data_IF_141131392423
#
_entry.id   IF_141131392423
#
_cell.length_a   1.000
_cell.length_b   1.000
_cell.length_c   1.000
_cell.angle_alpha   90.00
_cell.angle_beta   90.00
_cell.angle_gamma   90.00
#
_symmetry.space_group_name_H-M   'P 1'
#
loop_
_entity.id
_entity.type
_entity.pdbx_description
1 polymer ?
#
# COMPACT_ATOMS: atom_id res chain seq x y z
N UNK A 1 1.31 -3.77 -2.51
CA UNK A 1 2.81 -4.25 -3.27
C UNK A 1 3.53 -3.08 -2.33
N UNK A 2 4.65 -3.68 -1.74
CA UNK A 2 5.50 -2.55 -0.99
C UNK A 2 6.37 -2.06 -1.67
N UNK A 3 6.79 -0.72 -1.13
CA UNK A 3 7.56 0.08 -2.15
C UNK A 3 8.77 -0.19 -2.53
N UNK A 4 9.00 -0.31 -3.27
CA UNK A 4 10.38 -1.00 -3.74
C UNK A 4 11.92 -0.81 -3.07
N UNK A 5 11.77 0.65 -2.92
CA UNK A 5 12.84 0.77 -1.86
C UNK A 5 13.12 0.01 -0.14
N UNK A 6 12.00 -0.16 -0.07
CA UNK A 6 11.75 -0.87 1.38
C UNK A 6 12.28 -2.38 1.03
N UNK A 7 11.62 -3.06 -0.14
CA UNK A 7 11.63 -4.50 -0.44
C UNK A 7 13.34 -4.91 -0.71
N UNK A 8 14.05 -3.75 -1.61
CA UNK A 8 15.58 -3.28 -1.63
C UNK A 8 16.39 -3.49 -0.48
N UNK A 9 16.02 -3.02 0.69
CA UNK A 9 16.39 -2.82 1.93
C UNK A 9 16.39 -3.75 3.09
N UNK A 10 14.97 -4.33 2.77
CA UNK A 10 14.69 -5.47 3.41
C UNK A 10 15.36 -7.14 2.92
N UNK A 11 15.50 -7.19 1.71
CA UNK A 11 16.23 -8.28 1.05
C UNK A 11 17.84 -8.12 1.31
N UNK A 12 18.38 -6.71 1.28
CA UNK A 12 19.70 -6.80 1.68
C UNK A 12 20.53 -6.64 3.05
N UNK A 13 19.15 -6.47 4.16
CA UNK A 13 19.19 -6.54 5.43
C UNK A 13 19.61 -8.10 5.54
N UNK A 14 18.46 -9.12 4.95
CA UNK A 14 18.26 -10.61 5.10
C UNK A 14 19.85 -10.91 4.62
N UNK A 15 20.22 -10.44 3.76
CA UNK A 15 21.37 -11.08 2.93
C UNK A 15 22.46 -11.03 4.35
N UNK A 16 23.06 -9.58 4.65
CA UNK A 16 23.66 -9.13 5.78
C UNK A 16 23.56 -10.23 7.11
N UNK A 17 22.20 -10.84 7.39
CA UNK A 17 21.89 -11.46 8.54
C UNK A 17 22.43 -12.92 8.52
N UNK A 18 22.34 -12.84 6.96
CA UNK A 18 22.57 -14.42 6.78
C UNK A 18 24.40 -14.48 6.69
N UNK A 19 24.60 -13.49 6.19
CA UNK A 19 26.25 -13.53 6.25
C UNK A 19 26.81 -13.03 7.22
N UNK A 20 26.22 -12.36 8.42
CA UNK A 20 26.38 -12.21 9.85
C UNK A 20 26.32 -13.92 10.86
N UNK A 21 25.62 -14.40 10.51
CA UNK A 21 25.18 -16.14 10.90
C UNK A 21 26.34 -17.10 10.64
N UNK A 22 26.67 -16.76 9.50
CA UNK A 22 27.78 -17.58 8.69
C UNK A 22 29.34 -17.32 9.38
N UNK A 23 29.83 -16.01 9.03
CA UNK A 23 30.38 -15.92 9.81
C UNK A 23 30.86 -15.70 11.84
N UNK A 24 29.80 -15.63 12.50
CA UNK A 24 29.97 -16.42 13.71
C UNK A 24 30.37 -17.53 14.15
N UNK A 25 29.84 -18.52 12.81
CA UNK A 25 30.37 -19.82 13.41
C UNK A 25 32.13 -20.27 13.37
N UNK A 26 32.60 -19.50 12.34
CA UNK A 26 33.94 -19.12 12.15
C UNK A 26 34.99 -18.80 13.17
N UNK A 27 36.00 -19.19 13.29
CA UNK A 27 36.79 -19.07 14.61
C UNK A 27 38.05 -17.85 13.90
N UNK A 28 38.06 -17.68 12.87
CA UNK A 28 39.28 -17.03 12.39
C UNK A 28 39.32 -15.30 12.62
N UNK A 29 40.00 -14.49 12.72
CA UNK A 29 40.36 -12.86 13.27
C UNK A 29 39.84 -11.62 12.14
N UNK A 30 39.73 -12.88 10.93
CA UNK A 30 39.38 -11.80 9.67
C UNK A 30 37.80 -11.94 10.01
N UNK A 31 37.59 -12.83 10.36
CA UNK A 31 36.38 -12.95 9.98
C UNK A 31 35.23 -12.71 11.24
N UNK A 32 36.03 -12.40 12.43
CA UNK A 32 36.22 -11.33 13.48
C UNK A 32 35.50 -10.07 13.27
N UNK A 33 36.58 -9.34 12.41
CA UNK A 33 36.82 -8.25 11.70
C UNK A 33 35.81 -7.67 10.84
N UNK A 34 35.11 -8.76 9.70
CA UNK A 34 34.47 -8.97 8.98
C UNK A 34 32.84 -8.42 9.59
N UNK A 35 32.79 -9.40 11.00
CA UNK A 35 31.33 -9.55 11.51
C UNK A 35 31.45 -7.98 11.67
N UNK A 36 32.20 -7.55 12.50
CA UNK A 36 32.21 -6.81 12.96
C UNK A 36 31.42 -5.07 12.16
N UNK A 37 31.95 -4.83 10.80
CA UNK A 37 31.84 -4.05 9.83
C UNK A 37 30.09 -4.88 9.16
N UNK A 38 29.89 -5.53 8.54
CA UNK A 38 28.46 -6.22 8.63
C UNK A 38 27.52 -6.02 9.52
N UNK A 39 28.10 -5.75 11.10
CA UNK A 39 27.41 -5.38 12.18
C UNK A 39 26.98 -3.78 12.06
N UNK A 40 28.00 -3.15 11.73
CA UNK A 40 27.70 -1.39 11.29
C UNK A 40 26.75 -1.46 10.51
N UNK A 41 27.45 -1.95 9.31
CA UNK A 41 26.15 -1.88 7.66
C UNK A 41 24.81 -1.87 8.15
N UNK A 42 24.38 -3.50 9.34
CA UNK A 42 23.40 -3.91 9.80
C UNK A 42 22.68 -2.60 10.15
N UNK A 43 23.07 -1.79 10.88
CA UNK A 43 22.63 -1.16 12.12
C UNK A 43 22.39 0.46 11.02
N UNK A 44 22.93 0.71 10.26
CA UNK A 44 23.17 1.75 9.10
C UNK A 44 21.68 1.57 8.18
N UNK A 45 21.51 0.30 7.42
CA UNK A 45 20.70 0.08 6.81
C UNK A 45 19.28 0.06 7.91
N UNK A 46 18.90 -0.49 9.10
CA UNK A 46 18.11 -0.42 10.18
C UNK A 46 17.96 0.92 10.53
N UNK A 47 19.06 2.10 10.50
CA UNK A 47 18.24 3.22 10.83
C UNK A 47 17.77 3.63 9.55
N UNK A 48 17.95 3.70 8.69
CA UNK A 48 17.56 4.19 6.81
C UNK A 48 16.07 3.37 7.33
N UNK A 49 15.86 2.10 7.21
CA UNK A 49 14.48 1.28 7.06
C UNK A 49 13.68 1.53 7.84
N UNK A 50 13.90 2.04 9.38
CA UNK A 50 12.97 2.50 10.51
C UNK A 50 11.79 3.46 9.93
N UNK A 51 12.36 4.78 9.00
CA UNK A 51 11.60 5.90 8.67
C UNK A 51 10.43 5.41 7.90
N UNK A 52 11.22 4.92 6.85
CA UNK A 52 10.09 4.73 5.56
C UNK A 52 8.94 3.75 5.85
N UNK A 53 9.61 2.82 6.66
CA UNK A 53 8.83 1.58 7.30
C UNK A 53 7.20 2.45 7.92
N UNK A 54 7.99 3.16 8.83
CA UNK A 54 6.77 3.72 9.59
C UNK A 54 5.93 4.96 9.06
N UNK A 55 6.57 5.73 8.20
CA UNK A 55 6.06 6.71 6.76
C UNK A 55 4.91 5.33 6.12
N UNK A 56 5.36 4.60 5.69
CA UNK A 56 4.55 3.25 4.94
C UNK A 56 3.12 2.96 5.79
N UNK A 57 3.66 2.51 6.96
CA UNK A 57 2.61 1.77 7.59
C UNK A 57 1.29 3.00 8.35
N UNK A 58 2.14 4.24 8.31
CA UNK A 58 1.00 5.27 8.65
C UNK A 58 0.23 5.50 7.41
N UNK A 59 0.68 5.58 6.09
CA UNK A 59 0.13 5.81 4.96
C UNK A 59 -0.83 4.14 4.27
N UNK A 60 -0.44 3.76 4.71
CA UNK A 60 -1.14 1.89 4.96
C UNK A 60 -2.31 2.08 5.85
N UNK A 61 -1.96 2.46 6.90
CA UNK A 61 -3.58 2.29 8.34
C UNK A 61 -4.66 3.89 7.55
N UNK A 62 -4.44 4.92 7.04
CA UNK A 62 -5.12 5.67 6.70
C UNK A 62 -5.87 5.35 5.58
N UNK A 63 -4.88 4.60 4.56
CA UNK A 63 -5.77 4.01 3.02
C UNK A 63 -6.53 2.65 3.83
N UNK A 64 -6.52 1.86 4.62
CA UNK A 64 -7.24 1.22 5.24
C UNK A 64 -8.48 1.16 5.91
N UNK A 65 -8.02 2.58 6.76
CA UNK A 65 -9.46 2.96 7.37
C UNK A 65 -10.14 4.06 6.48
N UNK A 66 -9.98 4.89 5.35
CA UNK A 66 -11.01 4.59 4.60
C UNK A 66 -11.31 3.61 3.62
N UNK A 67 -10.80 2.72 3.64
CA UNK A 67 -11.41 1.40 2.87
C UNK A 67 -12.34 0.61 3.71
N UNK A 68 -11.91 0.56 5.43
CA UNK A 68 -13.13 0.41 6.17
C UNK A 68 -14.40 0.96 6.50
N UNK A 69 -14.26 2.29 6.31
CA UNK A 69 -15.59 3.40 6.06
C UNK A 69 -16.75 2.88 4.55
N UNK A 70 -15.50 3.07 3.61
CA UNK A 70 -16.28 2.43 2.27
C UNK A 70 -17.11 1.20 2.56
N UNK A 71 -16.37 0.28 3.40
CA UNK A 71 -17.07 -1.22 3.38
C UNK A 71 -18.04 -1.38 4.12
N UNK A 72 -18.12 -0.15 5.43
CA UNK A 72 -19.02 0.16 6.05
C UNK A 72 -20.54 0.99 5.43
N UNK A 73 -19.95 1.45 4.65
CA UNK A 73 -20.91 2.10 3.67
C UNK A 73 -21.97 1.12 2.92
N UNK A 74 -20.85 0.09 2.29
CA UNK A 74 -21.73 -0.71 1.46
C UNK A 74 -22.29 -2.15 2.47
N UNK A 75 -22.17 -2.00 3.80
CA UNK A 75 -22.78 -2.72 4.53
C UNK A 75 -24.28 -2.44 4.72
N UNK A 76 -23.86 -0.76 5.21
CA UNK A 76 -25.26 0.22 5.11
C UNK A 76 -26.19 0.24 3.94
N UNK A 77 -25.76 0.19 2.59
CA UNK A 77 -26.59 0.07 1.78
C UNK A 77 -27.58 -1.42 1.37
N UNK A 78 -26.33 -2.34 1.56
CA UNK A 78 -27.21 -3.68 1.88
C UNK A 78 -28.14 -3.50 3.07
N UNK A 79 -28.22 -3.47 3.88
CA UNK A 79 -28.63 -3.32 5.37
C UNK A 79 -30.47 -2.35 5.10
N UNK A 80 -30.06 -1.15 4.08
CA UNK A 80 -31.57 -0.47 3.19
C UNK A 80 -31.76 -1.94 2.59
N UNK A 81 -31.63 -1.78 1.58
CA UNK A 81 -31.99 -2.26 0.50
C UNK A 81 -32.97 -4.52 1.25
N UNK A 82 -32.73 -4.41 2.13
CA UNK A 82 -32.75 -5.86 3.03
C UNK A 82 -34.01 -5.08 3.68
N UNK A 83 -33.58 -4.14 4.59
CA UNK A 83 -34.96 -3.49 5.38
C UNK A 83 -36.80 -3.25 4.11
N UNK A 84 -35.98 -2.59 3.17
CA UNK A 84 -36.94 -2.22 2.16
C UNK A 84 -37.32 -3.58 1.57
N UNK A 85 -37.07 -4.39 1.42
CA UNK A 85 -37.30 -6.01 1.02
C UNK A 85 -38.31 -6.65 2.06
N UNK A 86 -38.08 -6.23 2.98
CA UNK A 86 -39.04 -6.50 4.68
C UNK A 86 -40.20 -5.43 4.91
N UNK A 87 -40.51 -4.45 4.27
CA UNK A 87 -40.96 -3.71 4.40
C UNK A 87 -40.94 -2.75 5.73
N UNK A 88 -39.67 -2.97 6.57
CA UNK A 88 -39.50 -2.27 7.32
C UNK A 88 -39.23 -0.30 7.32
N UNK A 89 -40.18 0.24 7.32
CA UNK A 89 -39.83 1.61 6.38
C UNK A 89 -39.00 2.46 7.83
N UNK A 90 -39.13 1.81 9.01
CA UNK A 90 -38.51 2.73 10.05
C UNK A 90 -37.21 2.98 10.06
N UNK A 91 -36.79 1.37 9.57
CA UNK A 91 -35.64 1.41 9.35
C UNK A 91 -34.32 1.49 8.57
N UNK A 92 -35.52 1.87 7.16
CA UNK A 92 -35.06 2.51 6.01
C UNK A 92 -34.79 3.89 6.30
N UNK A 93 -35.72 4.98 6.61
CA UNK A 93 -35.20 5.86 7.51
C UNK A 93 -34.07 6.34 8.39
N UNK A 94 -34.32 5.50 9.03
CA UNK A 94 -33.18 5.82 10.59
C UNK A 94 -31.58 5.76 9.32
N UNK A 95 -31.52 4.53 8.39
CA UNK A 95 -30.40 4.15 7.56
C UNK A 95 -29.86 5.44 6.81
N UNK A 96 -30.86 5.77 5.81
CA UNK A 96 -30.78 6.72 4.88
C UNK A 96 -30.68 8.34 5.48
N UNK A 97 -31.26 8.31 6.49
CA UNK A 97 -31.36 10.42 6.83
C UNK A 97 -30.19 10.63 7.77
N UNK A 98 -29.98 8.87 8.69
CA UNK A 98 -28.64 9.35 9.48
C UNK A 98 -27.21 9.12 9.42
N UNK A 99 -27.30 7.27 9.51
CA UNK A 99 -26.30 6.16 9.28
C UNK A 99 -25.26 6.78 7.78
N UNK A 100 -25.61 6.43 6.95
CA UNK A 100 -25.08 6.54 5.66
C UNK A 100 -24.55 8.60 5.59
N UNK A 101 -25.76 9.29 5.58
CA UNK A 101 -24.86 10.54 5.49
C UNK A 101 -23.55 10.69 6.44
N UNK A 102 -23.74 9.98 7.62
CA UNK A 102 -22.82 10.47 8.88
C UNK A 102 -21.59 9.32 8.49
N UNK A 103 -21.39 8.41 7.80
CA UNK A 103 -20.25 7.63 7.25
C UNK A 103 -19.85 8.42 5.97
N UNK A 104 -20.43 8.96 5.38
CA UNK A 104 -19.99 9.55 4.07
C UNK A 104 -19.44 10.64 4.73
N UNK A 105 -19.98 11.73 5.65
CA UNK A 105 -19.37 12.77 6.43
C UNK A 105 -17.79 12.53 6.86
N UNK A 106 -17.89 10.72 7.74
CA UNK A 106 -16.36 10.37 7.74
C UNK A 106 -15.64 10.24 6.59
N UNK A 107 -15.73 9.53 5.85
CA UNK A 107 -15.36 9.23 4.70
C UNK A 107 -14.59 10.30 3.91
N UNK A 108 -15.42 11.75 3.60
CA UNK A 108 -15.08 13.00 2.95
C UNK A 108 -14.55 13.84 3.83
N UNK A 109 -14.12 13.56 5.07
CA UNK A 109 -13.10 13.80 6.29
C UNK A 109 -12.17 12.99 6.39
N UNK A 110 -11.91 12.10 6.27
CA UNK A 110 -10.84 11.13 5.61
C UNK A 110 -9.74 11.38 4.79
N UNK A 111 -10.58 11.55 3.76
CA UNK A 111 -10.43 11.85 2.29
C UNK A 111 -9.12 13.09 2.13
N UNK A 112 -9.93 14.37 2.82
CA UNK A 112 -9.42 15.36 3.22
C UNK A 112 -8.16 15.71 3.77
N UNK A 113 -8.18 14.73 5.29
CA UNK A 113 -7.16 14.49 5.74
C UNK A 113 -6.09 13.82 5.17
N UNK A 114 -6.31 12.97 4.69
CA UNK A 114 -5.02 12.49 3.25
C UNK A 114 -4.58 13.63 2.52
N UNK A 115 -5.51 14.41 2.00
CA UNK A 115 -5.41 15.32 0.42
C UNK A 115 -4.09 16.25 1.32
N UNK A 116 -4.64 16.86 2.18
CA UNK A 116 -4.30 17.76 3.28
C UNK A 116 -2.81 17.72 3.49
N UNK A 117 -2.46 16.29 3.68
CA UNK A 117 -0.73 15.57 4.28
C UNK A 117 -0.54 14.89 3.28
N UNK A 118 -0.63 14.95 2.18
CA UNK A 118 0.01 14.69 0.80
C UNK A 118 0.53 15.90 0.18
N UNK A 119 -0.22 17.21 0.62
CA UNK A 119 0.43 18.39 0.09
C UNK A 119 1.57 18.83 0.95
N UNK A 120 1.70 18.71 2.32
CA UNK A 120 2.69 19.05 2.98
C UNK A 120 4.20 18.09 3.50
N UNK A 121 3.49 16.70 3.10
CA UNK A 121 4.61 15.77 2.61
C UNK A 121 4.76 15.16 1.39
N UNK A 122 6.25 16.03 1.17
CA UNK A 122 7.33 15.82 -0.17
C UNK A 122 6.88 14.60 -1.22
N UNK A 123 6.35 14.71 -2.39
CA UNK A 123 6.01 14.21 -3.71
C UNK A 123 6.06 12.45 -3.75
N UNK A 124 6.93 11.83 -2.94
CA UNK A 124 7.39 10.28 -2.80
C UNK A 124 6.01 9.77 -1.98
N UNK A 125 4.53 9.95 -3.22
CA UNK A 125 3.55 8.80 -2.88
C UNK A 125 4.26 7.69 -2.74
N UNK A 126 4.75 6.78 -1.58
CA UNK A 126 4.99 5.07 -1.51
C UNK A 126 3.97 4.63 -1.74
N UNK A 127 2.82 5.05 -2.14
CA UNK A 127 1.04 3.71 -2.62
C UNK A 127 0.42 4.89 -3.76
N UNK A 128 0.63 3.85 -4.74
CA UNK A 128 -0.16 4.32 -5.89
C UNK A 128 -1.24 3.78 -5.55
N UNK A 129 -2.28 4.38 -5.66
CA UNK A 129 -3.68 3.57 -5.16
C UNK A 129 -4.30 3.86 -7.04
N UNK A 130 -4.00 4.76 -7.52
CA UNK A 130 -4.58 4.51 -9.06
C UNK A 130 -4.42 3.66 -10.27
N UNK A 131 -4.63 2.23 -10.01
CA UNK A 131 -4.26 1.84 -11.57
C UNK A 131 -3.88 2.28 -12.64
N UNK A 132 -2.90 2.91 -13.00
CA UNK A 132 -2.62 3.14 -14.43
C UNK A 132 -2.94 2.27 -15.18
N UNK A 133 -3.39 2.30 -17.06
CA UNK A 133 -3.57 1.51 -17.68
C UNK A 133 -2.04 1.16 -18.18
N UNK A 134 -0.71 1.66 -18.07
CA UNK A 134 0.50 1.52 -17.81
C UNK A 134 0.90 0.07 -16.89
N UNK A 135 0.69 -0.09 -16.48
CA UNK A 135 0.39 -1.33 -15.19
C UNK A 135 -0.61 -2.19 -15.17
N UNK A 136 -1.47 -1.75 -15.93
CA UNK A 136 -2.15 -3.04 -15.98
C UNK A 136 -1.52 -3.53 -17.60
N UNK A 137 -1.04 -2.75 -18.38
CA UNK A 137 -0.14 -3.68 -19.20
C UNK A 137 1.14 -4.14 -19.30
N UNK A 138 1.73 -3.70 -18.04
CA UNK A 138 2.94 -4.19 -17.45
C UNK A 138 2.42 -5.96 -16.98
N UNK A 139 1.39 -6.39 -16.15
CA UNK A 139 0.99 -7.62 -15.92
C UNK A 139 0.77 -7.94 -16.99
N UNK A 140 -0.32 -7.82 -17.46
CA UNK A 140 -0.92 -8.53 -18.93
C UNK A 140 0.57 -8.72 -19.88
N UNK A 141 1.65 -8.23 -20.16
CA UNK A 141 2.87 -8.41 -20.70
C UNK A 141 3.19 -9.28 -19.75
N UNK A 142 3.70 -9.25 -18.47
CA UNK A 142 4.64 -10.45 -18.25
C UNK A 142 4.25 -12.15 -18.28
N UNK A 143 2.33 -11.86 -17.97
CA UNK A 143 2.14 -13.26 -18.09
C UNK A 143 1.72 -13.35 -19.74
N UNK A 144 1.94 -12.78 -21.03
CA UNK A 144 1.27 -13.66 -21.95
C UNK A 144 3.27 -13.41 -22.84
N UNK A 145 3.92 -12.58 -22.44
CA UNK A 145 5.60 -12.22 -23.15
C UNK A 145 5.08 -11.14 -23.84
N UNK A 146 4.12 -10.56 -24.46
CA UNK A 146 3.79 -9.96 -25.15
C UNK A 146 4.59 -8.26 -24.77
N UNK A 147 5.25 -7.45 -25.71
CA UNK A 147 5.84 -6.13 -24.85
C UNK A 147 4.66 -5.59 -25.42
N UNK A 148 4.81 -4.41 -23.94
CA UNK A 148 4.14 -3.09 -23.51
C UNK A 148 3.58 -2.49 -24.78
N UNK A 149 5.18 -1.98 -25.43
CA UNK A 149 4.79 -1.16 -26.72
C UNK A 149 3.86 -1.69 -27.99
N UNK A 150 3.67 -2.99 -27.91
CA UNK A 150 2.65 -3.41 -29.01
C UNK A 150 1.45 -3.28 -27.97
N UNK A 151 0.65 -3.39 -27.03
CA UNK A 151 -0.69 -3.34 -26.30
C UNK A 151 -0.60 -2.00 -26.82
N UNK A 152 -0.09 -0.88 -26.17
CA UNK A 152 -0.40 0.46 -26.20
C UNK A 152 -0.87 0.75 -27.66
N UNK A 153 -0.18 0.64 -28.90
CA UNK A 153 -0.05 0.71 -30.15
C UNK A 153 -1.62 0.13 -30.60
N UNK A 154 -2.12 -0.51 -30.47
CA UNK A 154 -3.21 -1.41 -30.51
C UNK A 154 -4.47 -0.41 -29.90
N UNK A 155 -4.54 0.50 -29.07
CA UNK A 155 -5.63 1.28 -28.75
C UNK A 155 -5.62 2.64 -29.13
N UNK A 156 -4.31 3.39 -29.68
CA UNK A 156 -3.99 4.07 -30.83
C UNK A 156 -4.38 4.09 -32.36
N UNK A 157 -4.31 2.62 -32.54
CA UNK A 157 -4.80 2.58 -33.85
C UNK A 157 -6.38 2.56 -33.96
N UNK A 158 -7.19 2.16 -32.81
CA UNK A 158 -8.83 2.04 -32.94
C UNK A 158 -9.32 3.30 -32.35
N UNK A 159 -8.36 4.13 -32.45
CA UNK A 159 -9.04 5.47 -32.62
C UNK A 159 -8.68 7.02 -33.47
N UNK A 160 -7.96 6.31 -34.33
CA UNK A 160 -8.01 6.67 -35.75
C UNK A 160 -8.88 6.19 -36.91
#
# INVERSE_FOLDING_TARGET
SQPEVIDELERRQLQLQVEATALAKEKDDMSKQRLKKVQEELKTISDELRPLVLKHQAEKERVNEIRRLKDKLAQLQLKVQKAERNQDLSTVADLRYYAIPDIERRITQAEVNKKTQDENGTNDKLVEEVVREEQVCQVVARWTGIPVARLTSSTSDRLM
#
